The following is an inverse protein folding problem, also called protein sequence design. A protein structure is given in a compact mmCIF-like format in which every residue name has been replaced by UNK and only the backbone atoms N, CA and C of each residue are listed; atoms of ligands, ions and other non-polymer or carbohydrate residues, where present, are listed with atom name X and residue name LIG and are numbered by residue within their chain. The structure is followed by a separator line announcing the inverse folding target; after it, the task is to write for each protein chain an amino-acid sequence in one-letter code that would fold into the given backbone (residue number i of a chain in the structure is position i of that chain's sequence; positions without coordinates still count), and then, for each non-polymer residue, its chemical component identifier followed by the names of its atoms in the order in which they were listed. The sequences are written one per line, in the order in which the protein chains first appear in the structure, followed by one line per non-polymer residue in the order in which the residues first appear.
data_IF_007869707762
#
_entry.id   IF_007869707762
#
_cell.length_a   1.000
_cell.length_b   1.000
_cell.length_c   1.000
_cell.angle_alpha   90.00
_cell.angle_beta   90.00
_cell.angle_gamma   90.00
#
_symmetry.space_group_name_H-M   'P 1'
#
loop_
_entity.id
_entity.type
_entity.pdbx_description
1 polymer ?
#
# COMPACT_ATOMS: atom_id res chain seq x y z
N UNK A 1 26.16 7.85 9.23
CA UNK A 1 25.71 7.15 9.55
C UNK A 1 25.45 6.12 8.17
N UNK A 2 26.08 5.22 8.61
CA UNK A 2 26.44 3.88 7.31
C UNK A 2 24.89 3.26 7.51
N UNK A 3 24.81 2.82 6.42
CA UNK A 3 23.26 1.88 6.21
C UNK A 3 23.50 0.49 6.89
N UNK A 4 24.36 0.04 7.53
CA UNK A 4 23.70 -0.89 8.51
C UNK A 4 23.49 -0.26 9.89
N UNK A 5 23.43 0.93 10.45
CA UNK A 5 22.81 1.79 11.65
C UNK A 5 21.60 1.61 10.80
N UNK A 6 21.01 2.69 9.91
CA UNK A 6 19.80 3.06 9.11
C UNK A 6 19.16 2.15 9.41
N UNK A 7 19.63 0.38 9.15
CA UNK A 7 18.67 -0.86 9.37
C UNK A 7 18.63 -1.07 10.80
N UNK A 8 19.45 -1.03 11.20
CA UNK A 8 19.26 -1.17 12.82
C UNK A 8 18.37 -0.12 13.74
N UNK A 9 18.62 0.84 13.41
CA UNK A 9 17.54 2.34 13.78
C UNK A 9 16.14 1.95 12.97
N UNK A 10 15.61 1.82 12.31
CA UNK A 10 14.58 1.04 11.75
C UNK A 10 14.04 -0.42 12.25
N UNK A 11 15.05 -1.19 12.87
CA UNK A 11 14.73 -2.74 13.73
C UNK A 11 14.18 -2.30 14.86
N UNK A 12 14.83 -0.84 15.60
CA UNK A 12 14.04 -0.83 16.92
C UNK A 12 13.43 -0.07 16.95
N UNK A 13 12.62 0.79 16.16
CA UNK A 13 11.49 1.42 15.81
C UNK A 13 10.46 0.57 15.76
N UNK A 14 10.15 -0.44 15.21
CA UNK A 14 9.20 -1.33 15.16
C UNK A 14 9.43 -2.47 15.08
N UNK A 15 9.63 -2.83 16.66
CA UNK A 15 9.81 -4.39 16.86
C UNK A 15 8.32 -5.30 16.72
N UNK A 16 7.43 -4.68 16.90
CA UNK A 16 6.26 -5.60 16.31
C UNK A 16 5.86 -5.46 14.60
N UNK A 17 6.76 -5.15 13.72
CA UNK A 17 6.59 -5.17 12.24
C UNK A 17 7.54 -6.48 11.80
N UNK A 18 8.56 -6.93 13.04
CA UNK A 18 9.54 -8.11 12.70
C UNK A 18 9.26 -9.62 13.49
N UNK A 19 8.32 -9.53 14.55
CA UNK A 19 7.57 -10.37 14.92
C UNK A 19 6.68 -11.23 14.48
N UNK A 20 7.22 -11.96 13.25
CA UNK A 20 6.80 -13.34 12.29
C UNK A 20 5.40 -12.72 11.60
N UNK A 21 5.75 -12.02 10.47
CA UNK A 21 4.54 -11.95 9.69
C UNK A 21 4.71 -13.43 9.07
N UNK A 22 3.85 -13.79 8.79
CA UNK A 22 3.92 -15.32 8.09
C UNK A 22 4.23 -15.41 6.81
N UNK A 23 4.63 -16.34 5.91
CA UNK A 23 5.07 -16.47 4.89
C UNK A 23 3.70 -15.47 3.73
N UNK A 24 2.68 -15.93 4.56
CA UNK A 24 1.52 -15.10 3.59
C UNK A 24 0.96 -13.68 3.94
N UNK A 25 1.40 -12.97 4.90
CA UNK A 25 1.70 -11.66 5.47
C UNK A 25 2.64 -11.10 4.48
N UNK A 26 4.08 -11.57 4.38
CA UNK A 26 4.98 -10.93 3.79
C UNK A 26 4.64 -11.13 2.10
N UNK A 27 4.01 -12.05 1.62
CA UNK A 27 3.31 -12.22 0.41
C UNK A 27 2.74 -11.24 -0.01
N UNK A 28 1.78 -10.59 1.05
CA UNK A 28 0.62 -10.03 0.67
C UNK A 28 1.14 -8.30 0.80
N UNK A 29 2.07 -8.00 1.34
CA UNK A 29 2.51 -6.98 1.69
C UNK A 29 3.18 -6.34 0.47
N UNK A 30 4.42 -7.63 -0.28
CA UNK A 30 5.19 -7.60 -1.59
C UNK A 30 3.99 -7.27 -2.91
N UNK A 31 3.16 -7.84 -2.88
CA UNK A 31 2.22 -7.51 -3.45
C UNK A 31 1.43 -6.19 -3.70
N UNK A 32 1.22 -5.57 -2.31
CA UNK A 32 0.55 -4.35 -1.82
C UNK A 32 1.70 -3.16 -2.04
N UNK A 33 2.91 -3.55 -2.00
CA UNK A 33 4.14 -2.45 -2.50
C UNK A 33 4.43 -2.46 -3.85
N UNK A 34 4.30 -3.13 -5.12
CA UNK A 34 4.33 -3.69 -6.53
C UNK A 34 2.93 -2.48 -6.66
N UNK A 35 1.67 -2.68 -6.34
CA UNK A 35 0.51 -2.43 -6.92
C UNK A 35 0.91 -1.04 -6.65
N UNK A 36 1.61 -0.43 -4.96
CA UNK A 36 1.21 0.87 -5.24
C UNK A 36 2.21 1.77 -6.22
N UNK A 37 3.92 0.74 -6.16
CA UNK A 37 4.57 1.91 -7.26
C UNK A 37 3.90 1.79 -8.71
N UNK A 38 3.13 0.69 -8.77
CA UNK A 38 2.38 1.06 -9.98
C UNK A 38 1.36 1.98 -10.62
N UNK A 39 1.01 2.10 -8.96
CA UNK A 39 -0.09 3.49 -8.68
C UNK A 39 0.51 4.95 -8.92
N UNK A 40 2.07 5.15 -8.43
CA UNK A 40 3.04 5.78 -8.25
C UNK A 40 2.90 6.29 -9.78
N UNK A 41 3.61 4.88 -10.89
CA UNK A 41 3.74 5.23 -12.33
C UNK A 41 3.01 5.88 -12.62
N UNK A 42 1.75 5.03 -12.29
CA UNK A 42 0.42 6.01 -13.51
C UNK A 42 0.02 7.62 -12.83
N UNK A 43 0.58 7.65 -11.99
CA UNK A 43 0.40 9.17 -11.33
C UNK A 43 1.26 10.16 -12.27
N UNK A 44 2.38 9.49 -12.54
CA UNK A 44 3.72 10.56 -12.98
C UNK A 44 3.08 10.44 -15.03
N UNK A 45 2.15 9.31 -15.12
CA UNK A 45 1.49 9.26 -16.47
C UNK A 45 0.95 10.57 -16.76
N UNK A 46 -0.26 11.00 -15.53
CA UNK A 46 -1.19 12.26 -15.48
C UNK A 46 -0.85 13.57 -15.65
N UNK A 47 0.14 13.36 -14.85
CA UNK A 47 1.44 14.64 -14.83
C UNK A 47 2.95 14.41 -15.34
N UNK A 48 3.85 14.82 -16.17
CA UNK A 48 4.60 14.10 -16.32
C UNK A 48 6.21 15.25 -15.77
N UNK A 49 5.07 16.32 -15.35
CA UNK A 49 6.80 16.91 -14.54
C UNK A 49 6.64 16.62 -12.87
N UNK A 50 5.68 15.74 -12.58
CA UNK A 50 6.18 15.18 -11.13
C UNK A 50 7.24 14.61 -10.85
N UNK A 51 8.18 15.20 -10.07
CA UNK A 51 9.21 14.01 -9.76
C UNK A 51 8.44 12.75 -8.87
N UNK A 52 9.15 11.77 -8.47
CA UNK A 52 8.92 10.60 -8.20
C UNK A 52 8.53 10.65 -6.73
N UNK A 53 9.28 11.46 -5.98
CA UNK A 53 8.72 11.99 -4.69
C UNK A 53 7.58 12.25 -4.06
N UNK A 54 7.36 13.19 -5.06
CA UNK A 54 5.85 13.90 -5.19
C UNK A 54 4.56 12.84 -5.71
N UNK A 55 4.96 12.35 -6.88
CA UNK A 55 3.76 11.18 -6.79
C UNK A 55 3.69 10.54 -6.19
N UNK A 56 4.86 9.66 -5.33
CA UNK A 56 4.56 9.02 -3.91
C UNK A 56 3.30 9.97 -2.77
N UNK A 57 3.58 11.29 -2.70
CA UNK A 57 2.86 12.24 -1.91
C UNK A 57 1.51 12.34 -2.10
N UNK A 58 1.61 12.38 -3.87
CA UNK A 58 0.18 12.60 -4.20
C UNK A 58 -0.86 11.22 -4.01
N UNK A 59 0.19 9.61 -3.99
CA UNK A 59 -0.64 8.80 -3.96
C UNK A 59 -0.90 8.80 -2.69
N UNK A 60 0.16 8.92 -1.54
CA UNK A 60 -1.02 8.78 -0.38
C UNK A 60 -1.84 9.72 0.26
N UNK A 61 -1.96 10.84 -0.43
CA UNK A 61 -3.33 11.81 -0.54
C UNK A 61 -4.55 11.20 -1.22
N UNK A 62 -4.00 10.84 -2.34
CA UNK A 62 -5.73 9.88 -2.88
C UNK A 62 -5.59 8.24 -2.19
N UNK A 63 -5.12 7.99 -1.91
CA UNK A 63 -5.29 6.67 -0.73
C UNK A 63 -5.96 7.14 0.43
N UNK A 64 -5.51 8.17 1.24
CA UNK A 64 -6.48 8.47 2.53
C UNK A 64 -7.48 9.05 1.75
N UNK A 65 -7.88 9.56 1.04
CA UNK A 65 -9.44 10.10 0.08
C UNK A 65 -10.17 8.79 -0.04
N UNK A 66 -9.72 7.35 -0.36
CA UNK A 66 -10.76 6.58 -0.60
C UNK A 66 -11.71 6.14 -0.01
N UNK A 67 -11.46 6.24 1.27
CA UNK A 67 -12.62 5.90 2.31
C UNK A 67 -13.74 6.77 2.25
N UNK A 68 -13.82 8.06 1.85
CA UNK A 68 -14.55 9.27 1.63
C UNK A 68 -15.32 9.00 0.10
N UNK A 69 -14.39 8.84 -1.12
CA UNK A 69 -14.68 8.46 -1.71
C UNK A 69 -15.75 6.63 -2.26
N UNK A 70 -15.46 5.93 -1.37
CA UNK A 70 -16.50 4.80 -1.17
C UNK A 70 -17.65 5.31 -0.32
N UNK A 71 -17.33 6.09 0.89
CA UNK A 71 -19.04 6.49 1.02
C UNK A 71 -19.72 6.98 0.33
N UNK A 72 -19.34 7.76 -0.29
CA UNK A 72 -20.20 8.70 -1.31
C UNK A 72 -20.72 7.73 -2.78
N UNK A 73 -20.11 6.48 -3.29
CA UNK A 73 -20.21 5.67 -4.24
C UNK A 73 -20.33 4.58 -3.35
N UNK A 74 -21.56 4.20 -2.85
CA UNK A 74 -22.03 2.40 -2.67
C UNK A 74 -21.78 1.47 -3.36
N UNK A 75 -21.85 1.76 -5.15
CA UNK A 75 -21.16 0.66 -6.26
C UNK A 75 -19.51 0.22 -6.37
N UNK A 76 -18.67 1.66 -5.18
CA UNK A 76 -17.50 0.74 -5.36
C UNK A 76 -17.32 0.48 -3.84
N UNK A 77 -17.72 0.44 -2.88
CA UNK A 77 -17.66 -0.08 -1.68
C UNK A 77 -18.09 -1.55 -1.70
N UNK A 78 -19.45 -2.26 -2.85
CA UNK A 78 -19.91 -3.01 -2.84
C UNK A 78 -19.25 -4.00 -3.81
N UNK A 79 -18.28 -3.52 -4.87
CA UNK A 79 -16.73 -4.07 -5.64
C UNK A 79 -15.70 -4.40 -4.58
N UNK A 80 -15.40 -3.95 -3.43
CA UNK A 80 -14.57 -3.93 -2.46
C UNK A 80 -14.87 -4.88 -1.70
N UNK A 81 -16.23 -5.09 -1.11
CA UNK A 81 -16.63 -6.36 -0.15
C UNK A 81 -16.59 -7.18 -0.88
N UNK A 82 -17.18 -7.39 -2.54
CA UNK A 82 -17.13 -8.68 -3.03
C UNK A 82 -15.61 -9.23 -2.91
N UNK A 83 -14.69 -8.49 -3.59
CA UNK A 83 -13.15 -8.98 -3.39
C UNK A 83 -12.75 -9.32 -1.90
N UNK A 84 -13.42 -8.50 -1.02
CA UNK A 84 -13.12 -9.11 0.73
C UNK A 84 -13.21 -10.80 -0.02
N UNK A 85 -14.34 -10.86 -0.23
CA UNK A 85 -15.15 -12.06 0.41
C UNK A 85 -14.53 -12.94 -0.44
N UNK A 86 -14.28 -12.66 -2.01
CA UNK A 86 -13.31 -13.90 -2.85
C UNK A 86 -12.07 -13.92 -1.99
N UNK A 87 -11.10 -12.86 -1.54
CA UNK A 87 -9.98 -13.36 -0.54
C UNK A 87 -10.40 -14.53 0.64
N UNK A 88 -11.69 -14.00 1.08
CA UNK A 88 -11.91 -15.07 2.32
C UNK A 88 -12.24 -16.95 1.66
N UNK A 89 -12.99 -16.73 0.35
CA UNK A 89 -13.00 -17.93 -0.06
C UNK A 89 -12.11 -19.10 -0.37
N UNK A 90 -11.08 -17.83 -0.70
CA UNK A 90 -10.04 -18.91 -1.34
C UNK A 90 -9.12 -18.85 -0.24
N UNK A 91 -8.87 -18.67 1.12
CA UNK A 91 -7.96 -19.14 1.98
C UNK A 91 -7.98 -20.45 2.68
N UNK A 92 -6.77 -20.75 2.19
CA UNK A 92 -6.06 -22.41 2.44
C UNK A 92 -6.23 -22.92 3.79
#
# INVERSE_FOLDING_TARGET
MNTEEQIKAAIVVFPDAISMASPELNSAIDIACEQLNEFVDYLQTLDPELEHHEAITAASITLNLLPRLFEANPVLADGIRQQCQSIRDNRP
#
